data_IF_998522034191
#
_entry.id   IF_998522034191
#
_cell.length_a   1.000
_cell.length_b   1.000
_cell.length_c   1.000
_cell.angle_alpha   90.00
_cell.angle_beta   90.00
_cell.angle_gamma   90.00
#
_symmetry.space_group_name_H-M   'P 1'
#
loop_
_entity.id
_entity.type
_entity.pdbx_description
1 polymer ?
#
# COMPACT_ATOMS: atom_id res chain seq x y z
N UNK A 1 -11.93 1.77 0.80
CA UNK A 1 -12.03 2.74 0.11
C UNK A 1 -10.91 3.31 -0.10
N UNK A 2 -9.59 3.22 0.84
CA UNK A 2 -8.03 4.38 0.97
C UNK A 2 -6.61 4.13 -0.67
N UNK A 3 -7.43 2.63 -1.04
CA UNK A 3 -6.94 1.97 -2.55
C UNK A 3 -7.35 2.88 -4.13
N UNK A 4 -7.67 3.67 -4.22
CA UNK A 4 -8.49 3.87 -5.64
C UNK A 4 -7.48 4.45 -6.79
N UNK A 5 -6.62 5.49 -5.84
CA UNK A 5 -5.99 6.39 -6.38
C UNK A 5 -4.92 5.78 -6.36
N UNK A 6 -4.08 4.94 -5.97
CA UNK A 6 -2.87 4.20 -6.59
C UNK A 6 -3.07 3.26 -7.42
N UNK A 7 -4.15 2.34 -7.01
CA UNK A 7 -4.15 1.56 -8.09
C UNK A 7 -4.68 2.14 -9.28
N UNK A 8 -4.94 2.52 -9.21
CA UNK A 8 -5.55 3.87 -10.61
C UNK A 8 -4.09 4.62 -11.49
N UNK A 9 -3.02 4.97 -10.43
CA UNK A 9 -1.99 4.94 -10.88
C UNK A 9 -0.91 4.07 -11.64
N UNK A 10 -0.84 2.87 -10.79
CA UNK A 10 0.05 1.59 -11.12
C UNK A 10 -0.49 1.08 -12.38
N UNK A 11 -2.34 1.17 -12.70
CA UNK A 11 -2.53 0.77 -14.11
C UNK A 11 -2.40 1.76 -14.94
N UNK A 12 -2.80 2.99 -14.86
CA UNK A 12 -2.48 4.45 -15.65
C UNK A 12 -1.20 3.82 -16.27
N UNK A 13 -0.12 3.61 -15.42
CA UNK A 13 1.41 3.85 -15.79
C UNK A 13 1.72 2.60 -16.73
N UNK A 14 0.94 1.58 -16.24
CA UNK A 14 1.28 0.13 -17.03
C UNK A 14 0.63 -0.08 -17.72
N UNK A 15 -0.33 0.53 -18.42
CA UNK A 15 -0.72 0.01 -19.79
C UNK A 15 -1.00 1.37 -21.02
N UNK A 16 -0.72 2.94 -20.50
CA UNK A 16 -0.56 3.89 -21.32
C UNK A 16 0.80 4.16 -21.93
N UNK A 17 0.96 4.01 -22.80
CA UNK A 17 2.42 3.82 -23.41
C UNK A 17 2.92 5.50 -23.73
N UNK A 18 2.21 6.68 -23.36
CA UNK A 18 2.48 7.92 -23.26
C UNK A 18 1.53 8.68 -22.01
N UNK A 19 2.12 8.58 -20.63
CA UNK A 19 1.22 8.68 -20.05
C UNK A 19 0.90 10.32 -19.90
N UNK A 20 -0.20 11.07 -19.73
CA UNK A 20 -0.59 12.38 -19.47
C UNK A 20 0.33 12.46 -17.70
N UNK A 21 0.99 13.92 -18.07
CA UNK A 21 1.87 14.26 -16.81
C UNK A 21 0.57 14.62 -15.65
N UNK A 22 -0.31 15.18 -16.72
CA UNK A 22 -1.29 16.40 -15.63
C UNK A 22 -2.12 14.86 -14.70
N UNK A 23 -2.57 14.03 -15.64
CA UNK A 23 -3.39 12.90 -14.68
C UNK A 23 -2.42 11.78 -13.63
N UNK A 24 -1.11 11.85 -14.09
CA UNK A 24 -0.29 11.17 -13.32
C UNK A 24 0.33 12.03 -12.35
N UNK A 25 0.16 13.47 -12.37
CA UNK A 25 0.05 14.36 -10.46
C UNK A 25 -0.91 14.38 -9.90
N UNK A 26 -1.97 14.17 -10.90
CA UNK A 26 -3.30 14.00 -10.10
C UNK A 26 -3.48 12.83 -9.49
N UNK A 27 -3.60 11.85 -10.15
CA UNK A 27 -3.20 10.75 -9.44
C UNK A 27 -2.26 10.45 -8.51
N UNK A 28 -0.71 11.04 -8.70
CA UNK A 28 0.13 10.96 -7.42
C UNK A 28 0.04 11.37 -6.16
N UNK A 29 -0.52 12.55 -6.28
CA UNK A 29 -0.84 13.63 -5.14
C UNK A 29 -1.95 12.96 -4.52
N UNK A 30 -3.11 12.62 -4.63
CA UNK A 30 -4.38 11.64 -4.17
C UNK A 30 -3.65 10.29 -3.44
N UNK A 31 -3.06 9.71 -4.14
CA UNK A 31 -2.38 8.40 -3.58
C UNK A 31 -1.73 8.94 -2.57
N UNK A 32 -0.82 9.72 -2.55
CA UNK A 32 0.14 9.74 -1.09
C UNK A 32 -0.70 10.54 -0.12
N UNK A 33 -1.83 11.27 -0.54
CA UNK A 33 -2.74 11.76 0.53
C UNK A 33 -3.45 10.68 0.95
N UNK A 34 -4.07 9.91 0.29
CA UNK A 34 -4.62 8.69 0.57
C UNK A 34 -3.45 7.25 1.99
N UNK A 35 -2.45 7.39 1.34
CA UNK A 35 -1.54 6.42 2.24
C UNK A 35 -1.19 7.34 3.41
N UNK A 36 -0.92 8.77 3.84
CA UNK A 36 -1.22 9.33 4.79
C UNK A 36 -1.97 9.18 5.66
N UNK A 37 -3.31 9.00 5.20
CA UNK A 37 -4.45 8.81 5.81
C UNK A 37 -4.75 7.36 6.54
N UNK A 38 -4.24 6.42 6.03
CA UNK A 38 -4.18 5.27 6.23
C UNK A 38 -2.86 4.76 6.94
N UNK A 39 -2.25 5.53 7.32
CA UNK A 39 -1.03 5.47 8.37
C UNK A 39 -1.91 5.88 10.02
N UNK A 40 -2.53 7.29 9.47
CA UNK A 40 -3.20 7.49 10.80
C UNK A 40 -4.17 6.58 11.03
N UNK A 41 -4.98 5.84 10.11
CA UNK A 41 -5.93 4.96 10.48
C UNK A 41 -5.34 3.83 11.14
N UNK A 42 -4.07 3.44 10.89
CA UNK A 42 -3.34 2.45 11.27
C UNK A 42 -3.38 2.61 13.06
N UNK A 43 -2.73 3.77 13.57
CA UNK A 43 -2.28 4.04 14.45
C UNK A 43 -3.26 3.34 15.21
N UNK A 44 -4.79 3.93 15.22
CA UNK A 44 -5.58 3.51 15.63
C UNK A 44 -5.99 2.60 16.26
N UNK A 45 -5.99 1.48 14.29
CA UNK A 45 -6.20 0.13 14.37
C UNK A 45 -5.32 -0.62 15.76
N UNK A 46 -4.15 -0.67 15.61
CA UNK A 46 -3.46 -1.05 16.58
C UNK A 46 -3.47 -1.10 17.75
N UNK A 47 -4.41 -0.29 18.20
CA UNK A 47 -4.89 -0.12 19.33
C UNK A 47 -6.26 -0.57 19.46
N UNK A 48 -7.01 -1.63 18.74
CA UNK A 48 -7.98 -2.21 19.00
C UNK A 48 -7.61 -3.83 18.82
N UNK A 49 -8.73 -4.27 19.43
CA UNK A 49 -8.59 -5.90 19.89
C UNK A 49 -8.70 -6.61 18.03
N UNK A 50 -7.78 -7.98 17.62
CA UNK A 50 -7.47 -7.74 16.57
C UNK A 50 -9.23 -8.61 16.14
N UNK A 51 -9.14 -7.99 14.67
CA UNK A 51 -10.28 -8.12 13.94
C UNK A 51 -9.72 -9.03 12.37
N UNK A 52 -10.59 -9.95 11.69
CA UNK A 52 -10.54 -9.96 10.45
C UNK A 52 -10.59 -9.03 9.35
N UNK A 53 -11.10 -7.54 9.76
CA UNK A 53 -11.32 -6.93 8.97
C UNK A 53 -9.74 -5.82 9.07
N UNK A 54 -8.95 -6.14 9.63
CA UNK A 54 -7.22 -5.59 9.68
C UNK A 54 -6.78 -6.30 8.29
N UNK A 55 -6.91 -7.40 7.75
CA UNK A 55 -6.62 -7.82 6.22
C UNK A 55 -6.88 -6.77 5.13
N UNK A 56 -8.17 -5.71 5.05
CA UNK A 56 -8.48 -5.05 4.12
C UNK A 56 -7.80 -3.99 4.36
N UNK A 57 -6.75 -3.24 5.40
CA UNK A 57 -5.91 -2.17 4.85
C UNK A 57 -4.44 -2.84 4.64
N UNK A 58 -4.19 -4.25 4.05
CA UNK A 58 -2.64 -4.48 3.97
C UNK A 58 -3.16 -4.51 2.11
N UNK A 59 -4.16 -4.36 1.50
CA UNK A 59 -4.24 -4.03 -0.24
C UNK A 59 -3.53 -2.66 -0.29
N UNK A 60 -4.49 -1.95 0.01
CA UNK A 60 -3.79 -0.14 0.16
C UNK A 60 -2.36 0.41 0.47
N UNK A 61 -1.62 -0.27 1.27
CA UNK A 61 -0.64 -0.31 1.63
C UNK A 61 0.83 -0.65 0.26
N UNK A 62 0.06 -2.01 0.28
CA UNK A 62 1.02 -2.72 -0.93
C UNK A 62 0.84 -1.88 -1.97
N UNK A 63 -0.28 -1.83 -2.23
CA UNK A 63 -0.76 -0.99 -4.00
C UNK A 63 -0.46 0.02 -3.72
N UNK A 64 -0.12 1.06 -2.94
CA UNK A 64 0.14 1.89 -2.50
C UNK A 64 1.98 2.50 -3.07
N UNK A 65 2.65 1.42 -2.00
CA UNK A 65 4.60 1.56 -2.38
C UNK A 65 4.75 1.07 -3.82
N UNK A 66 3.72 -0.30 -4.49
CA UNK A 66 3.95 -0.40 -6.17
C UNK A 66 3.52 0.46 -7.13
N UNK A 67 2.40 1.56 -6.78
CA UNK A 67 2.75 2.81 -7.63
C UNK A 67 3.36 3.79 -7.39
N UNK A 68 4.24 4.11 -6.14
CA UNK A 68 5.37 4.61 -5.98
C UNK A 68 6.54 4.31 -6.77
N UNK A 69 6.64 3.37 -6.91
CA UNK A 69 7.74 2.60 -7.91
C UNK A 69 7.79 2.68 -9.39
N UNK A 70 6.10 2.59 -9.60
CA UNK A 70 5.69 2.86 -10.99
C UNK A 70 5.71 4.21 -11.48
N UNK A 71 5.63 5.06 -10.45
CA UNK A 71 5.96 6.49 -10.06
C UNK A 71 7.72 6.57 -10.49
N UNK A 72 8.36 6.42 -10.31
CA UNK A 72 9.25 6.54 -9.84
C UNK A 72 10.34 5.92 -11.33
N UNK A 73 10.09 4.47 -11.81
CA UNK A 73 10.31 4.62 -12.81
C UNK A 73 9.37 5.36 -14.24
N UNK A 74 8.71 6.21 -14.34
CA UNK A 74 8.27 6.89 -15.08
C UNK A 74 8.99 8.01 -14.94
N UNK A 75 9.13 8.96 -13.66
CA UNK A 75 10.11 9.79 -13.47
C UNK A 75 11.53 9.74 -14.58
N UNK A 76 11.97 8.79 -14.48
CA UNK A 76 13.09 8.20 -14.88
C UNK A 76 13.08 8.57 -16.75
N UNK A 77 12.29 7.60 -16.84
CA UNK A 77 11.67 8.12 -18.48
C UNK A 77 11.01 9.52 -19.54
N UNK A 78 10.76 9.88 -18.71
CA UNK A 78 10.79 11.80 -19.18
C UNK A 78 11.73 12.27 -18.62
N UNK A 79 12.86 12.11 -18.65
CA UNK A 79 13.85 12.62 -17.94
C UNK A 79 13.64 14.09 -16.84
N UNK A 80 12.84 13.13 -15.89
CA UNK A 80 13.08 14.04 -14.24
C UNK A 80 14.54 13.89 -13.78
N UNK A 81 14.83 15.12 -13.08
CA UNK A 81 16.37 14.94 -12.85
C UNK A 81 16.03 13.84 -11.32
N UNK A 82 17.38 13.17 -11.62
CA UNK A 82 17.80 12.42 -10.56
C UNK A 82 17.61 12.44 -9.39
N UNK A 83 17.62 13.62 -8.50
CA UNK A 83 17.46 13.95 -7.17
C UNK A 83 15.69 13.42 -6.95
N UNK A 84 14.85 14.15 -7.66
CA UNK A 84 13.41 13.97 -7.53
C UNK A 84 13.15 12.27 -7.67
N UNK A 85 13.79 11.43 -8.77
CA UNK A 85 13.18 10.44 -8.65
C UNK A 85 13.74 9.26 -7.40
N UNK A 86 14.90 10.04 -7.38
CA UNK A 86 15.51 9.04 -6.22
C UNK A 86 14.69 9.32 -4.70
N UNK A 87 14.35 10.51 -4.80
CA UNK A 87 13.40 11.11 -3.47
C UNK A 87 11.96 10.26 -3.49
N UNK A 88 11.31 9.59 -4.54
CA UNK A 88 10.68 9.01 -4.80
C UNK A 88 10.49 7.85 -4.53
N UNK A 89 11.67 7.81 -4.97
CA UNK A 89 12.24 5.44 -4.92
C UNK A 89 12.29 5.33 -3.46
N UNK A 90 12.77 5.97 -2.60
CA UNK A 90 13.35 6.31 -1.24
C UNK A 90 11.71 5.91 -0.51
N UNK A 91 11.02 6.76 -0.71
CA UNK A 91 9.25 6.74 -0.73
C UNK A 91 8.75 5.62 -0.74
N UNK A 92 8.91 4.95 -1.99
CA UNK A 92 8.52 4.03 -2.44
C UNK A 92 8.95 2.70 -1.68
N UNK A 93 10.07 2.60 -1.29
CA UNK A 93 10.75 1.59 -0.63
C UNK A 93 10.72 1.56 1.06
N UNK A 94 10.66 2.94 1.73
CA UNK A 94 10.11 3.05 3.06
C UNK A 94 8.74 2.67 2.92
N UNK A 95 7.54 2.85 2.17
CA UNK A 95 6.17 2.12 2.31
C UNK A 95 6.16 0.77 2.00
N UNK A 96 7.22 0.08 1.56
CA UNK A 96 7.61 -1.20 1.29
C UNK A 96 7.66 -1.92 2.22
N UNK A 97 9.00 -1.43 3.11
CA UNK A 97 9.06 -2.09 4.27
C UNK A 97 7.87 -1.77 5.39
N UNK A 98 7.28 -0.94 5.44
CA UNK A 98 6.52 -0.78 6.38
C UNK A 98 4.57 -2.01 6.01
N UNK A 99 4.91 -2.05 4.38
CA UNK A 99 3.53 -2.84 3.97
C UNK A 99 3.80 -3.88 4.58
N UNK A 100 5.24 -4.63 3.92
CA UNK A 100 5.75 -6.28 4.40
C UNK A 100 5.23 -6.39 6.41
N UNK A 101 5.87 -5.44 6.86
CA UNK A 101 5.53 -5.65 8.15
C UNK A 101 4.19 -5.58 9.16
N UNK A 102 3.68 -4.74 8.29
CA UNK A 102 2.21 -4.69 8.31
C UNK A 102 1.41 -6.38 8.09
N UNK A 103 1.97 -6.78 7.09
CA UNK A 103 1.16 -7.90 6.45
C UNK A 103 1.38 -9.19 7.00
N UNK A 104 2.82 -9.02 7.31
CA UNK A 104 3.10 -9.99 8.14
C UNK A 104 2.48 -10.12 9.49
N UNK A 105 2.51 -9.11 10.08
CA UNK A 105 1.63 -8.94 11.42
C UNK A 105 0.81 -9.55 11.19
N UNK A 106 -0.41 -9.09 9.90
CA UNK A 106 -1.32 -9.38 10.14
C UNK A 106 -1.70 -11.11 9.78
N UNK A 107 -1.12 -11.34 8.67
CA UNK A 107 -0.77 -12.85 8.56
C UNK A 107 -0.60 -13.94 9.67
N UNK A 108 -0.01 -13.30 10.17
CA UNK A 108 0.82 -13.83 11.69
C UNK A 108 -0.37 -13.89 12.76
N UNK A 109 -1.28 -13.24 12.96
CA UNK A 109 -2.55 -12.78 14.05
C UNK A 109 -3.68 -13.65 13.30
N UNK A 110 -3.60 -14.03 12.04
CA UNK A 110 -5.00 -15.06 11.49
C UNK A 110 -4.10 -16.33 11.47
N UNK A 111 -3.06 -16.92 11.06
CA UNK A 111 -2.62 -18.02 11.54
C UNK A 111 -2.89 -18.76 13.15
N UNK A 112 -2.87 -17.12 14.19
CA UNK A 112 -2.94 -17.41 15.38
C UNK A 112 -4.70 -17.61 15.82
N UNK A 113 -5.32 -16.87 15.25
CA UNK A 113 -6.53 -16.62 15.16
C UNK A 113 -7.41 -18.61 14.59
N UNK A 114 -6.98 -18.75 13.80
CA UNK A 114 -7.39 -19.59 12.83
C UNK A 114 -6.89 -21.47 12.94
N UNK A 115 -5.95 -21.23 14.32
CA UNK A 115 -5.31 -22.54 14.91
C UNK A 115 -6.27 -23.65 14.72
N UNK A 116 -6.63 -24.77 14.46
CA UNK A 116 -7.37 -25.63 13.92
C UNK A 116 -7.80 -26.60 15.29
N UNK A 117 -6.92 -26.14 16.37
CA UNK A 117 -7.36 -26.89 17.41
C UNK A 117 -8.29 -26.81 18.12
N UNK A 118 -8.81 -25.63 18.27
CA UNK A 118 -9.80 -24.95 19.18
C UNK A 118 -10.88 -25.34 18.62
N UNK A 119 -11.06 -25.37 17.75
CA UNK A 119 -12.51 -25.67 16.88
C UNK A 119 -13.34 -27.28 17.29
N UNK A 120 -11.86 -27.97 16.84
CA UNK A 120 -12.56 -29.47 17.93
C UNK A 120 -12.77 -29.91 19.02
N UNK A 121 -12.16 -28.77 20.23
CA UNK A 121 -12.08 -29.65 21.81
C UNK A 121 -13.50 -28.60 22.33
N UNK A 122 -14.58 -27.79 21.41
CA UNK A 122 -15.91 -27.53 21.95
C UNK A 122 -17.40 -28.16 21.98
N UNK A 123 -16.75 -28.84 21.20
CA UNK A 123 -18.33 -30.22 20.85
C UNK A 123 -17.89 -31.22 22.01
N UNK A 124 -18.23 -31.27 23.09
CA UNK A 124 -18.38 -32.34 23.92
C UNK A 124 -19.42 -31.37 25.21
#
# INVERSE_FOLDING_TARGET
MAAPASLSLAGYLTVVSEPSPVIVALLFGIAVLMTAIIYLAFTRLLRLPFSPGYAAFTFPMVIGATALFKMAHWMENIGVAEHYVTQVHWLASFELIVATVVVSYVAIRYLAFYQPHKVLVGSR
#
